data_IF_974910175222
#
_entry.id   IF_974910175222
#
_cell.length_a   1.000
_cell.length_b   1.000
_cell.length_c   1.000
_cell.angle_alpha   90.00
_cell.angle_beta   90.00
_cell.angle_gamma   90.00
#
_symmetry.space_group_name_H-M   'P 1'
#
loop_
_entity.id
_entity.type
_entity.pdbx_description
1 polymer ?
#
# COMPACT_ATOMS: atom_id res chain seq x y z
N UNK A 1 21.38 11.08 19.33
CA UNK A 1 20.22 11.78 18.05
C UNK A 1 21.61 11.17 17.32
N UNK A 2 21.54 9.64 16.33
CA UNK A 2 22.32 9.48 15.57
C UNK A 2 22.30 10.38 14.44
N UNK A 3 23.69 11.48 14.64
CA UNK A 3 23.67 12.12 12.87
C UNK A 3 23.47 10.92 11.74
N UNK A 4 22.58 10.41 10.88
CA UNK A 4 22.76 10.03 9.85
C UNK A 4 23.58 11.39 8.81
N UNK A 5 24.38 10.84 7.88
CA UNK A 5 24.98 11.74 7.07
C UNK A 5 24.38 11.98 5.82
N UNK A 6 23.80 13.15 5.79
CA UNK A 6 24.03 13.36 4.62
C UNK A 6 23.81 12.97 2.92
N UNK A 7 22.55 12.98 2.51
CA UNK A 7 22.10 12.44 1.38
C UNK A 7 23.70 12.71 0.23
N UNK A 8 24.09 11.71 0.57
CA UNK A 8 25.54 11.63 -0.23
C UNK A 8 25.20 11.16 -2.04
N UNK A 9 24.45 11.89 -2.74
CA UNK A 9 24.33 11.38 -4.09
C UNK A 9 25.54 11.88 -4.92
N UNK A 10 26.37 13.17 -4.24
CA UNK A 10 27.83 13.25 -4.23
C UNK A 10 28.37 11.98 -4.02
N UNK A 11 28.83 10.91 -3.43
CA UNK A 11 29.08 9.85 -3.28
C UNK A 11 28.92 8.58 -4.18
N UNK A 12 27.80 8.68 -4.72
CA UNK A 12 27.69 7.72 -6.05
C UNK A 12 28.12 8.89 -7.42
N UNK A 13 28.30 10.32 -7.51
CA UNK A 13 28.96 10.92 -8.20
C UNK A 13 28.00 11.07 -9.45
N UNK A 14 26.55 11.25 -9.28
CA UNK A 14 25.89 11.03 -10.43
C UNK A 14 25.34 12.50 -10.38
N UNK A 15 25.83 12.79 -11.62
CA UNK A 15 25.27 13.94 -12.34
C UNK A 15 24.15 13.57 -13.20
N UNK A 16 23.03 13.89 -12.62
CA UNK A 16 21.75 13.53 -13.71
C UNK A 16 21.33 14.71 -14.45
N UNK A 17 21.07 14.93 -15.81
CA UNK A 17 20.55 16.33 -16.52
C UNK A 17 19.39 16.80 -15.90
N UNK A 18 18.46 16.39 -15.00
CA UNK A 18 17.22 16.82 -14.05
C UNK A 18 17.78 17.55 -13.34
N UNK A 19 16.57 18.90 -13.02
CA UNK A 19 16.86 19.39 -11.56
C UNK A 19 16.05 18.41 -10.18
N UNK A 20 16.63 19.18 -9.30
CA UNK A 20 15.86 18.79 -8.48
C UNK A 20 14.74 18.78 -8.14
N UNK A 21 13.66 18.19 -7.62
CA UNK A 21 12.33 18.93 -7.47
C UNK A 21 12.07 18.91 -6.15
N UNK A 22 12.03 17.17 -5.49
CA UNK A 22 11.80 17.15 -4.01
C UNK A 22 13.44 17.09 -2.96
N UNK A 23 13.42 16.75 -1.98
CA UNK A 23 14.24 16.41 -1.30
C UNK A 23 13.86 16.30 0.53
N UNK A 24 14.55 14.71 0.80
CA UNK A 24 14.41 15.08 2.38
C UNK A 24 15.30 14.22 2.94
N UNK A 25 15.11 13.50 4.34
CA UNK A 25 16.56 13.16 4.91
C UNK A 25 16.81 11.87 4.18
N UNK A 26 16.31 11.01 3.56
CA UNK A 26 16.42 9.72 2.90
C UNK A 26 16.14 9.31 1.53
N UNK A 27 15.42 10.32 0.55
CA UNK A 27 15.25 10.71 -0.46
C UNK A 27 15.56 11.65 -1.23
N UNK A 28 15.93 11.70 -2.11
CA UNK A 28 16.03 13.01 -3.38
C UNK A 28 15.50 12.37 -4.80
N UNK A 29 14.53 13.37 -5.36
CA UNK A 29 13.54 13.18 -6.45
C UNK A 29 14.17 14.36 -7.36
N UNK A 30 14.91 13.93 -8.50
CA UNK A 30 15.00 14.62 -9.76
C UNK A 30 14.13 14.11 -10.81
N UNK A 31 13.30 15.39 -11.24
CA UNK A 31 12.57 15.43 -12.19
C UNK A 31 12.31 16.19 -13.53
N UNK A 32 12.25 15.25 -14.56
CA UNK A 32 11.75 16.52 -15.57
C UNK A 32 10.60 16.12 -16.49
N UNK A 33 9.54 16.84 -16.98
CA UNK A 33 8.40 16.52 -17.31
C UNK A 33 7.44 15.71 -17.19
N UNK A 34 7.59 13.99 -17.90
CA UNK A 34 7.17 13.15 -17.39
C UNK A 34 8.06 12.23 -16.90
N UNK A 35 8.87 12.66 -16.33
CA UNK A 35 9.88 11.36 -16.26
C UNK A 35 10.43 11.80 -14.71
N UNK A 36 10.82 10.97 -13.86
CA UNK A 36 11.49 11.32 -12.70
C UNK A 36 12.63 9.94 -12.13
N UNK A 37 13.62 10.58 -11.48
CA UNK A 37 14.52 9.78 -11.22
C UNK A 37 14.50 9.96 -9.63
N UNK A 38 14.56 9.07 -8.66
CA UNK A 38 14.37 9.04 -7.12
C UNK A 38 15.43 8.07 -6.72
N UNK A 39 16.42 8.48 -5.84
CA UNK A 39 17.36 7.75 -5.22
C UNK A 39 16.49 7.90 -3.61
N UNK A 40 16.42 6.65 -3.13
CA UNK A 40 16.50 6.23 -1.77
C UNK A 40 17.22 5.61 -0.99
N UNK A 41 17.51 5.55 -0.09
CA UNK A 41 18.28 4.86 1.48
C UNK A 41 17.01 4.55 2.30
N UNK A 42 17.19 3.25 2.13
CA UNK A 42 16.41 2.65 3.22
C UNK A 42 17.21 1.78 4.10
N UNK A 43 16.75 2.34 5.47
CA UNK A 43 18.25 1.24 6.90
C UNK A 43 17.90 0.05 6.29
N UNK A 44 18.59 -0.41 6.94
CA UNK A 44 18.89 -2.31 7.18
C UNK A 44 19.20 -2.70 5.81
N UNK A 45 19.53 -4.40 6.30
CA UNK A 45 19.55 -5.17 5.08
C UNK A 45 18.29 -5.07 3.64
N UNK A 46 18.31 -5.32 2.46
CA UNK A 46 16.99 -5.53 1.73
C UNK A 46 16.85 -6.75 1.79
N UNK A 47 15.27 -6.02 1.98
CA UNK A 47 14.10 -7.58 2.00
C UNK A 47 14.20 -8.28 0.50
N UNK A 48 15.34 -9.19 0.82
CA UNK A 48 15.48 -9.93 -0.36
C UNK A 48 14.70 -11.41 0.26
N UNK A 49 14.45 -12.19 -0.67
CA UNK A 49 14.01 -13.44 -0.07
C UNK A 49 14.83 -14.35 -0.24
N UNK A 50 15.63 -14.52 -1.26
CA UNK A 50 16.66 -15.44 -1.38
C UNK A 50 18.20 -14.53 -2.07
N UNK A 51 18.97 -15.54 -2.33
CA UNK A 51 20.47 -14.37 -2.72
C UNK A 51 20.41 -14.44 -4.83
N UNK A 52 21.39 -13.27 -4.71
CA UNK A 52 21.15 -12.86 -5.72
C UNK A 52 21.69 -14.00 -7.06
N UNK A 53 21.78 -15.36 -6.71
CA UNK A 53 22.26 -16.22 -7.75
C UNK A 53 20.94 -16.91 -8.24
N UNK A 54 19.77 -16.77 -7.13
CA UNK A 54 18.80 -17.75 -7.13
C UNK A 54 17.76 -16.60 -8.13
N UNK A 55 18.09 -16.22 -9.31
CA UNK A 55 17.62 -15.31 -9.80
C UNK A 55 15.86 -15.61 -10.31
N UNK A 56 15.44 -16.44 -10.29
CA UNK A 56 14.34 -17.14 -10.60
C UNK A 56 13.22 -16.96 -9.34
N UNK A 57 13.64 -16.94 -8.34
CA UNK A 57 12.57 -16.76 -7.25
C UNK A 57 13.20 -15.14 -7.14
N UNK A 58 14.29 -14.52 -7.37
CA UNK A 58 14.11 -12.57 -7.49
C UNK A 58 12.78 -13.08 -8.20
N UNK A 59 12.89 -13.19 -10.05
CA UNK A 59 11.61 -12.94 -10.39
C UNK A 59 10.28 -13.15 -10.03
N UNK A 60 10.03 -14.21 -9.19
CA UNK A 60 8.72 -14.75 -8.34
C UNK A 60 8.69 -13.80 -7.77
N UNK A 61 9.86 -13.14 -6.74
CA UNK A 61 9.40 -12.22 -5.54
C UNK A 61 8.94 -10.80 -6.13
N UNK A 62 10.15 -10.30 -6.75
CA UNK A 62 9.41 -9.16 -7.97
C UNK A 62 8.19 -8.77 -8.50
N UNK A 63 7.90 -10.28 -9.46
CA UNK A 63 6.35 -10.19 -9.76
C UNK A 63 5.49 -10.08 -8.99
N UNK A 64 5.40 -10.93 -7.43
CA UNK A 64 4.24 -10.76 -6.51
C UNK A 64 4.17 -9.44 -5.86
N UNK A 65 5.48 -8.72 -5.84
CA UNK A 65 5.52 -7.36 -5.32
C UNK A 65 4.62 -6.35 -6.68
N UNK A 66 4.89 -6.46 -7.58
CA UNK A 66 4.29 -5.82 -8.80
C UNK A 66 2.87 -5.54 -8.64
N UNK A 67 2.54 -7.33 -8.84
CA UNK A 67 1.14 -7.47 -8.43
C UNK A 67 0.43 -6.62 -7.42
N UNK A 68 0.82 -6.83 -6.10
CA UNK A 68 0.14 -5.69 -5.48
C UNK A 68 0.04 -4.04 -5.52
N UNK A 69 0.84 -4.19 -6.26
CA UNK A 69 0.58 -2.20 -7.15
C UNK A 69 -0.41 -2.68 -8.19
N UNK A 70 -1.28 -3.17 -8.61
CA UNK A 70 -1.95 -3.89 -9.80
C UNK A 70 -1.43 -3.66 -11.42
N UNK A 71 0.18 -3.87 -10.79
CA UNK A 71 0.89 -3.63 -12.01
C UNK A 71 1.31 -5.55 -12.39
N UNK A 72 3.09 -5.15 -13.06
CA UNK A 72 3.05 -6.50 -13.78
C UNK A 72 4.72 -6.30 -13.93
N UNK A 73 5.23 -7.49 -13.81
CA UNK A 73 6.84 -7.55 -14.18
C UNK A 73 6.91 -7.49 -15.15
N UNK A 74 8.03 -6.81 -16.26
CA UNK A 74 8.41 -6.96 -17.29
C UNK A 74 9.60 -7.36 -17.52
N UNK A 75 11.06 -7.21 -16.64
CA UNK A 75 12.17 -7.65 -16.82
C UNK A 75 12.56 -7.34 -15.62
N UNK A 76 13.46 -8.57 -15.27
CA UNK A 76 14.42 -8.33 -14.08
C UNK A 76 16.09 -8.88 -14.13
N UNK A 77 16.66 -8.20 -13.85
CA UNK A 77 18.21 -8.93 -14.35
C UNK A 77 19.09 -8.76 -12.84
N UNK A 78 20.51 -9.44 -12.95
CA UNK A 78 20.77 -9.14 -11.50
C UNK A 78 22.56 -8.27 -12.41
N UNK A 79 22.67 -7.55 -12.08
CA UNK A 79 24.16 -6.87 -12.45
C UNK A 79 24.96 -6.75 -11.18
N UNK A 80 26.10 -7.98 -10.93
CA UNK A 80 26.79 -7.95 -10.00
C UNK A 80 26.20 -8.20 -8.93
N UNK A 81 26.68 -7.04 -7.86
CA UNK A 81 26.09 -7.07 -6.27
C UNK A 81 24.43 -6.44 -6.38
N UNK A 82 23.87 -6.09 -7.83
CA UNK A 82 22.90 -5.32 -7.97
C UNK A 82 21.80 -5.96 -8.21
N UNK A 83 20.12 -5.24 -8.50
CA UNK A 83 18.94 -6.02 -9.15
C UNK A 83 18.70 -4.85 -10.04
N UNK A 84 18.08 -5.23 -11.25
CA UNK A 84 17.55 -3.89 -11.91
C UNK A 84 16.28 -4.60 -12.08
N UNK A 85 15.05 -4.48 -11.92
CA UNK A 85 13.39 -4.35 -12.10
C UNK A 85 12.92 -3.86 -13.21
N UNK A 86 12.03 -4.08 -13.94
CA UNK A 86 11.05 -3.01 -14.61
C UNK A 86 9.61 -3.72 -14.51
N UNK A 87 9.07 -2.73 -14.08
CA UNK A 87 7.59 -3.31 -13.69
C UNK A 87 6.72 -1.68 -14.82
N UNK A 88 5.69 -2.57 -14.95
CA UNK A 88 4.79 -1.64 -15.69
C UNK A 88 2.93 -1.31 -14.58
N UNK A 89 2.62 -0.45 -14.39
CA UNK A 89 1.97 0.10 -13.50
C UNK A 89 0.50 0.73 -14.29
N UNK A 90 -0.17 -0.28 -14.62
CA UNK A 90 -1.57 0.28 -15.73
C UNK A 90 -2.18 1.23 -15.04
N UNK A 91 -3.06 1.62 -13.60
CA UNK A 91 -3.75 2.38 -13.38
C UNK A 91 -3.29 3.87 -13.38
N UNK A 92 -1.70 3.33 -13.14
CA UNK A 92 -0.82 4.89 -13.04
C UNK A 92 -0.66 5.43 -14.33
N UNK A 93 -0.81 4.49 -15.53
CA UNK A 93 0.31 5.23 -17.06
C UNK A 93 1.07 5.26 -16.96
N UNK A 94 1.77 3.90 -15.64
CA UNK A 94 3.58 4.50 -15.74
C UNK A 94 4.06 3.24 -15.95
N UNK A 95 5.27 3.36 -16.46
CA UNK A 95 6.59 2.28 -16.10
C UNK A 95 7.87 2.73 -15.10
N UNK A 96 8.23 1.66 -14.64
CA UNK A 96 9.16 1.84 -13.34
C UNK A 96 9.89 1.06 -13.55
N UNK A 97 11.62 1.69 -13.66
CA UNK A 97 12.90 0.68 -13.46
C UNK A 97 13.17 1.12 -12.31
N UNK A 98 13.90 -0.04 -11.15
CA UNK A 98 14.11 0.02 -9.64
C UNK A 98 15.42 -1.11 -10.16
N UNK A 99 16.98 0.22 -9.57
CA UNK A 99 18.02 -0.02 -9.40
C UNK A 99 18.06 -0.38 -8.08
N UNK A 100 18.13 -1.75 -7.59
CA UNK A 100 18.57 -1.98 -6.18
C UNK A 100 19.85 -2.27 -5.85
N UNK A 101 20.73 -1.88 -5.02
CA UNK A 101 21.77 -1.89 -4.67
C UNK A 101 22.03 -2.47 -2.94
N UNK A 102 22.54 -3.32 -2.93
CA UNK A 102 22.21 -3.79 -1.27
C UNK A 102 23.68 -3.62 -0.81
N UNK A 103 23.84 -3.44 0.39
CA UNK A 103 24.39 -3.30 1.33
C UNK A 103 24.04 -3.73 3.13
N UNK A 104 25.38 -4.69 3.38
CA UNK A 104 24.72 -5.03 5.08
C UNK A 104 23.69 -4.32 5.77
N UNK A 105 23.91 -2.82 6.52
CA UNK A 105 23.71 -1.70 6.91
C UNK A 105 22.30 -0.92 6.30
N UNK A 106 21.83 -1.22 4.97
CA UNK A 106 21.32 -0.28 4.26
C UNK A 106 20.85 -0.76 2.61
N UNK A 107 20.20 -0.49 1.82
CA UNK A 107 20.01 -0.76 0.68
C UNK A 107 19.62 0.78 -0.20
N UNK A 108 20.72 1.03 -1.32
CA UNK A 108 19.89 1.87 -2.61
C UNK A 108 19.39 1.50 -3.09
N UNK A 109 18.09 2.61 -3.71
CA UNK A 109 17.23 2.33 -4.51
C UNK A 109 17.01 3.45 -5.74
N UNK A 110 17.29 3.27 -6.67
CA UNK A 110 17.65 4.15 -7.71
C UNK A 110 16.09 4.14 -8.58
N UNK A 111 15.25 4.54 -8.63
CA UNK A 111 14.27 4.33 -9.46
C UNK A 111 13.93 5.70 -10.40
N UNK A 112 13.99 4.69 -11.62
CA UNK A 112 12.92 5.70 -12.95
C UNK A 112 12.02 5.10 -13.32
N UNK A 113 11.12 6.48 -13.61
CA UNK A 113 9.88 6.40 -13.74
C UNK A 113 9.34 7.22 -14.48
N UNK A 114 8.70 6.83 -16.04
CA UNK A 114 8.05 7.36 -17.15
C UNK A 114 6.62 7.20 -17.20
N UNK A 115 6.08 8.78 -17.14
CA UNK A 115 3.72 8.15 -17.33
C UNK A 115 4.28 8.24 -18.24
N UNK A 116 2.30 7.76 -19.42
CA UNK A 116 2.36 8.32 -20.16
C UNK A 116 1.43 9.34 -20.73
N UNK A 117 2.01 10.36 -22.04
CA UNK A 117 1.87 11.58 -21.75
C UNK A 117 1.36 12.22 -23.10
N UNK A 118 -0.23 12.61 -23.48
CA UNK A 118 -1.00 12.70 -24.84
C UNK A 118 -1.70 11.21 -24.63
N UNK A 119 -1.39 11.19 -25.68
CA UNK A 119 -2.66 9.79 -26.28
C UNK A 119 -1.67 8.89 -25.98
N UNK A 120 -3.34 8.03 -24.86
CA UNK A 120 -2.53 6.85 -24.34
C UNK A 120 -2.50 5.42 -25.35
N UNK A 121 -1.92 4.47 -25.06
CA UNK A 121 -1.83 3.02 -25.58
C UNK A 121 -1.55 3.03 -26.90
N UNK A 122 -0.56 3.99 -27.69
CA UNK A 122 -0.41 4.12 -29.03
C UNK A 122 0.35 2.99 -29.09
N UNK A 123 1.46 2.67 -28.33
CA UNK A 123 1.86 1.51 -28.89
C UNK A 123 1.13 0.02 -28.85
N UNK A 124 0.65 0.07 -27.92
CA UNK A 124 -0.29 -1.23 -27.97
C UNK A 124 -1.58 -1.17 -29.08
N UNK A 125 -2.25 -0.06 -29.08
CA UNK A 125 -2.93 -0.31 -30.44
C UNK A 125 -2.26 -0.28 -31.97
N UNK A 126 -1.13 0.32 -32.39
CA UNK A 126 -0.39 0.38 -33.37
C UNK A 126 0.01 -1.43 -33.26
N UNK A 127 0.30 -2.36 -32.76
CA UNK A 127 0.96 -3.83 -32.50
C UNK A 127 -0.18 -4.60 -32.30
N UNK A 128 -1.72 -4.31 -31.52
CA UNK A 128 -2.89 -5.22 -31.59
C UNK A 128 -3.42 -5.72 -32.56
N UNK A 129 -2.79 -4.67 -33.47
CA UNK A 129 -4.09 -4.71 -35.14
C UNK A 129 -2.68 -5.98 -36.28
N UNK A 130 -1.57 -6.30 -35.99
CA UNK A 130 -0.75 -7.09 -36.18
C UNK A 130 -0.95 -8.69 -36.25
N UNK A 131 -1.45 -9.71 -36.84
CA UNK A 131 -1.67 -11.01 -36.76
C UNK A 131 -1.04 -11.59 -36.03
N UNK A 132 0.15 -11.07 -35.68
CA UNK A 132 1.63 -11.77 -34.91
C UNK A 132 1.50 -11.71 -33.81
N UNK A 133 0.21 -11.30 -32.78
CA UNK A 133 0.45 -10.84 -31.27
C UNK A 133 -0.92 -11.35 -31.11
N UNK A 134 -1.88 -11.90 -31.80
CA UNK A 134 -3.81 -11.90 -31.78
C UNK A 134 -3.05 -13.43 -30.36
N UNK A 135 -2.51 -14.28 -30.93
CA UNK A 135 -2.52 -15.35 -29.95
C UNK A 135 -1.77 -15.50 -28.66
N UNK A 136 -1.27 -14.00 -28.43
CA UNK A 136 0.12 -14.02 -27.42
C UNK A 136 0.07 -13.00 -26.78
N UNK A 137 -1.14 -12.26 -27.06
CA UNK A 137 -1.19 -10.55 -26.19
C UNK A 137 -0.66 -10.19 -25.05
N UNK A 138 -1.07 -11.06 -24.00
CA UNK A 138 -0.43 -11.67 -22.54
C UNK A 138 0.28 -12.78 -22.21
N UNK A 139 1.71 -12.62 -21.63
CA UNK A 139 2.33 -13.33 -20.84
C UNK A 139 3.43 -13.08 -20.18
N UNK A 140 3.24 -14.04 -19.45
CA UNK A 140 4.73 -13.19 -18.40
C UNK A 140 5.93 -13.84 -19.26
N UNK A 141 7.10 -12.94 -18.92
CA UNK A 141 8.35 -13.73 -19.53
C UNK A 141 9.17 -14.49 -18.76
N UNK A 142 8.72 -14.90 -17.67
CA UNK A 142 9.52 -15.90 -16.59
C UNK A 142 8.41 -17.23 -16.47
N UNK A 143 7.38 -16.88 -16.06
CA UNK A 143 6.41 -17.69 -16.27
C UNK A 143 5.64 -17.84 -17.24
N UNK A 144 5.34 -18.37 -18.69
CA UNK A 144 4.40 -17.90 -19.51
C UNK A 144 3.34 -18.77 -19.53
N UNK A 145 2.99 -19.88 -18.90
CA UNK A 145 1.33 -20.01 -18.02
C UNK A 145 0.68 -19.37 -17.80
N UNK A 146 1.32 -18.01 -17.10
CA UNK A 146 0.55 -17.15 -16.61
C UNK A 146 0.03 -15.95 -17.30
N UNK A 147 -1.41 -15.79 -17.54
CA UNK A 147 -1.97 -14.63 -18.71
C UNK A 147 -2.88 -13.95 -17.87
N UNK A 148 -2.86 -13.05 -17.96
CA UNK A 148 -4.17 -12.21 -17.69
C UNK A 148 -4.14 -10.45 -17.93
N UNK A 149 -5.54 -9.41 -17.55
CA UNK A 149 -4.45 -7.88 -17.33
C UNK A 149 -3.56 -8.05 -16.29
N UNK A 150 -3.26 -7.27 -16.68
CA UNK A 150 -2.21 -6.33 -15.72
C UNK A 150 -0.10 -7.46 -15.96
N UNK A 151 -0.51 -8.61 -16.42
CA UNK A 151 0.75 -9.84 -16.88
C UNK A 151 1.26 -8.88 -18.54
N UNK A 152 2.38 -8.86 -18.41
CA UNK A 152 3.33 -8.18 -19.50
C UNK A 152 2.56 -9.16 -20.88
N UNK A 153 3.13 -7.93 -21.54
CA UNK A 153 2.20 -8.17 -22.83
C UNK A 153 3.08 -8.10 -24.55
N UNK A 154 2.84 -8.37 -25.10
CA UNK A 154 3.82 -8.66 -26.72
C UNK A 154 3.96 -6.87 -26.84
N UNK A 155 3.43 -5.86 -26.80
CA UNK A 155 4.22 -4.85 -26.33
C UNK A 155 5.02 -4.35 -25.90
N UNK A 156 5.00 -5.28 -24.40
CA UNK A 156 6.36 -4.48 -23.77
C UNK A 156 7.53 -5.04 -24.21
N UNK A 157 7.63 -5.93 -25.61
CA UNK A 157 9.04 -6.37 -25.97
C UNK A 157 9.70 -5.58 -25.91
N UNK A 158 11.22 -5.59 -25.95
CA UNK A 158 12.36 -4.15 -26.25
C UNK A 158 12.65 -4.44 -27.77
N UNK A 159 12.27 -5.21 -28.78
CA UNK A 159 12.15 -4.90 -29.84
C UNK A 159 11.47 -4.12 -30.84
N UNK A 160 10.67 -3.07 -29.73
CA UNK A 160 9.63 -2.20 -29.96
C UNK A 160 9.99 -1.07 -29.73
N UNK A 161 11.54 -0.33 -29.44
CA UNK A 161 11.64 0.75 -28.46
C UNK A 161 12.18 1.74 -29.64
N UNK A 162 13.31 0.80 -30.39
CA UNK A 162 13.46 1.71 -31.27
C UNK A 162 12.37 2.49 -32.42
N UNK A 163 11.30 1.72 -32.62
CA UNK A 163 9.86 1.98 -33.43
C UNK A 163 8.95 3.14 -32.33
N UNK A 164 9.32 3.10 -31.40
CA UNK A 164 8.23 4.22 -30.45
C UNK A 164 9.30 4.35 -29.47
N UNK A 165 10.39 5.36 -29.38
CA UNK A 165 11.58 6.18 -28.62
C UNK A 165 10.74 6.85 -27.88
N UNK A 166 9.73 7.43 -27.97
CA UNK A 166 8.70 8.41 -26.98
C UNK A 166 8.25 7.56 -25.90
N UNK A 167 7.76 6.11 -26.38
CA UNK A 167 6.72 5.38 -25.40
C UNK A 167 7.48 5.04 -24.03
N UNK A 168 6.75 5.08 -22.82
CA UNK A 168 7.34 5.38 -21.80
C UNK A 168 8.14 4.15 -21.21
N UNK A 169 8.13 3.24 -21.56
CA UNK A 169 8.73 1.86 -21.31
C UNK A 169 9.74 1.95 -21.93
N UNK A 170 10.33 2.65 -23.32
CA UNK A 170 11.43 2.47 -24.38
C UNK A 170 12.45 4.06 -23.07
N UNK A 171 11.29 4.45 -22.73
CA UNK A 171 12.98 5.93 -21.86
C UNK A 171 12.87 5.15 -20.79
N UNK A 172 11.81 4.42 -19.96
CA UNK A 172 12.65 4.24 -18.68
C UNK A 172 13.85 2.60 -18.88
N UNK A 173 13.24 2.06 -20.21
CA UNK A 173 14.89 1.23 -20.68
C UNK A 173 16.04 2.08 -21.17
N UNK A 174 16.00 2.62 -21.84
CA UNK A 174 17.11 3.32 -21.27
C UNK A 174 17.50 4.51 -20.95
N UNK A 175 17.09 5.05 -20.22
CA UNK A 175 17.49 5.35 -18.71
C UNK A 175 17.71 4.37 -17.60
N UNK A 176 17.10 3.10 -17.81
CA UNK A 176 17.66 1.94 -16.29
C UNK A 176 19.11 1.64 -17.27
N UNK A 177 19.41 1.67 -18.52
CA UNK A 177 20.68 0.76 -18.66
C UNK A 177 22.17 1.75 -18.26
N UNK A 178 21.71 2.64 -17.81
CA UNK A 178 22.72 3.69 -17.69
C UNK A 178 22.63 3.52 -16.02
N UNK A 179 21.69 3.09 -15.29
CA UNK A 179 22.12 2.63 -13.91
C UNK A 179 22.81 2.09 -13.42
N UNK A 180 23.81 0.79 -14.05
CA UNK A 180 24.09 -0.32 -13.42
C UNK A 180 25.97 0.35 -13.43
N UNK A 181 25.97 1.53 -14.65
CA UNK A 181 27.15 2.13 -14.91
C UNK A 181 27.27 3.14 -14.00
N UNK A 182 26.62 3.41 -13.08
CA UNK A 182 26.63 4.40 -11.88
C UNK A 182 27.54 3.69 -10.84
N UNK A 183 27.47 1.95 -10.69
CA UNK A 183 27.76 1.26 -9.89
C UNK A 183 28.98 1.32 -9.90
N UNK A 184 30.10 1.12 -11.01
CA UNK A 184 31.55 1.25 -11.45
C UNK A 184 31.96 2.66 -10.83
N UNK A 185 31.47 3.11 -10.54
CA UNK A 185 32.13 4.77 -9.84
C UNK A 185 31.75 4.96 -8.43
N UNK A 186 31.08 4.04 -7.81
CA UNK A 186 31.14 3.82 -6.28
C UNK A 186 32.63 3.10 -5.51
N UNK A 187 32.85 3.67 -4.52
CA UNK A 187 34.43 3.34 -4.04
C UNK A 187 34.13 2.04 -3.21
N UNK A 188 33.06 1.74 -2.58
CA UNK A 188 32.95 0.65 -1.88
C UNK A 188 32.35 -0.61 -2.68
N UNK A 189 32.95 -2.08 -2.66
CA UNK A 189 31.84 -2.77 -3.60
C UNK A 189 30.55 -2.91 -2.25
N UNK A 190 29.51 -3.17 -2.91
CA UNK A 190 28.37 -3.74 -2.21
C UNK A 190 28.63 -5.02 -1.54
N UNK A 191 28.60 -4.84 -0.21
CA UNK A 191 28.86 -6.22 0.76
C UNK A 191 27.41 -6.79 1.22
N UNK A 192 26.75 -7.68 0.61
CA UNK A 192 25.48 -8.42 0.88
C UNK A 192 26.09 -9.61 0.98
N UNK A 193 26.23 -10.33 2.45
CA UNK A 193 27.05 -11.09 2.74
C UNK A 193 25.66 -12.63 2.76
N UNK A 194 24.80 -12.66 1.83
CA UNK A 194 23.26 -13.29 2.48
C UNK A 194 22.31 -12.86 2.67
N UNK A 195 21.64 -14.06 2.77
CA UNK A 195 20.28 -13.91 2.90
C UNK A 195 19.90 -14.24 4.78
N UNK A 196 19.52 -12.98 5.53
CA UNK A 196 18.68 -13.60 6.81
C UNK A 196 17.76 -13.84 6.75
N UNK A 197 17.60 -15.03 8.12
CA UNK A 197 16.18 -15.10 8.47
C UNK A 197 15.50 -13.60 8.48
N UNK A 198 15.70 -12.54 9.11
CA UNK A 198 15.09 -11.61 9.23
C UNK A 198 15.00 -10.62 7.66
N UNK A 199 15.90 -10.87 6.62
CA UNK A 199 15.81 -10.48 5.31
C UNK A 199 14.51 -11.09 4.72
N UNK A 200 14.43 -12.87 4.46
CA UNK A 200 13.12 -13.34 4.32
C UNK A 200 11.92 -13.32 5.28
N UNK A 201 12.00 -13.03 6.37
CA UNK A 201 10.59 -12.14 6.99
C UNK A 201 10.22 -10.66 6.45
N UNK A 202 10.91 -10.14 5.93
CA UNK A 202 11.05 -9.00 5.70
C UNK A 202 10.70 -9.18 4.25
N UNK A 203 10.82 -9.62 3.55
CA UNK A 203 10.67 -10.35 1.87
C UNK A 203 8.98 -10.56 2.35
N UNK A 204 8.64 -11.94 2.94
CA UNK A 204 7.26 -12.57 3.39
C UNK A 204 6.37 -11.27 3.51
N UNK A 205 6.38 -10.26 5.01
CA UNK A 205 6.17 -9.05 5.35
C UNK A 205 5.48 -7.95 3.88
N UNK A 206 6.69 -7.91 3.63
CA UNK A 206 6.74 -7.08 2.05
C UNK A 206 5.69 -7.71 1.06
N UNK A 207 5.40 -8.95 1.07
CA UNK A 207 4.76 -9.33 0.11
C UNK A 207 2.67 -10.12 1.21
N UNK A 208 2.76 -9.55 2.36
CA UNK A 208 1.70 -9.53 2.96
C UNK A 208 1.62 -11.14 3.45
N UNK A 209 2.76 -11.92 3.14
CA UNK A 209 2.60 -13.23 3.50
C UNK A 209 2.74 -13.44 5.50
N UNK A 210 1.69 -12.73 5.99
CA UNK A 210 1.30 -13.46 7.15
C UNK A 210 2.25 -14.76 8.11
N UNK A 211 1.69 -15.70 7.10
CA UNK A 211 1.57 -17.25 7.87
C UNK A 211 3.67 -17.08 7.38
N UNK A 212 3.34 -16.98 6.36
CA UNK A 212 4.99 -17.11 5.98
C UNK A 212 5.96 -16.35 7.13
N UNK A 213 5.69 -15.34 7.04
CA UNK A 213 6.77 -14.17 8.34
C UNK A 213 6.53 -14.88 9.62
N UNK A 214 5.88 -15.62 10.09
CA UNK A 214 5.05 -16.69 11.17
C UNK A 214 6.10 -17.81 11.60
N UNK A 215 6.28 -18.80 10.69
CA UNK A 215 6.72 -19.83 10.02
C UNK A 215 8.64 -19.73 9.74
N UNK A 216 8.99 -18.43 9.07
CA UNK A 216 10.27 -18.09 8.67
C UNK A 216 10.92 -17.63 10.16
N UNK A 217 9.57 -17.20 11.31
CA UNK A 217 10.17 -16.87 12.59
C UNK A 217 9.78 -17.68 14.14
N UNK A 218 9.98 -19.08 14.01
CA UNK A 218 9.75 -19.83 15.03
C UNK A 218 10.42 -19.34 16.53
N UNK A 219 9.66 -20.26 17.40
CA UNK A 219 10.51 -19.82 19.04
C UNK A 219 10.70 -18.35 19.34
N UNK A 220 11.64 -18.19 20.24
CA UNK A 220 12.40 -16.99 20.94
C UNK A 220 12.75 -16.35 19.97
N UNK A 221 12.57 -15.16 19.90
CA UNK A 221 13.33 -14.40 19.33
C UNK A 221 13.81 -13.43 20.25
N UNK A 222 15.51 -12.47 19.47
CA UNK A 222 15.73 -11.62 19.99
C UNK A 222 15.97 -10.52 19.52
N UNK A 223 16.23 -9.93 18.21
CA UNK A 223 16.12 -8.74 17.53
C UNK A 223 15.22 -8.28 17.38
N UNK A 224 14.85 -7.37 17.96
CA UNK A 224 13.18 -6.18 18.56
C UNK A 224 12.34 -6.51 16.94
N UNK A 225 13.48 -6.33 15.89
CA UNK A 225 12.93 -6.17 14.29
C UNK A 225 12.15 -7.55 13.93
N UNK A 226 12.86 -8.95 14.10
CA UNK A 226 11.87 -9.84 14.27
C UNK A 226 10.35 -10.01 15.12
N UNK A 227 10.75 -9.57 16.39
CA UNK A 227 9.55 -9.37 17.28
C UNK A 227 8.60 -8.58 16.46
N UNK A 228 8.90 -7.55 16.07
CA UNK A 228 8.01 -6.34 15.50
C UNK A 228 7.40 -7.04 14.06
N UNK A 229 8.33 -7.61 13.15
CA UNK A 229 7.31 -8.51 11.87
C UNK A 229 6.57 -9.31 12.24
N UNK A 230 6.97 -10.66 13.08
CA UNK A 230 6.22 -11.69 13.73
C UNK A 230 4.79 -10.75 14.37
N UNK A 231 5.45 -9.92 15.20
CA UNK A 231 3.96 -9.31 15.83
C UNK A 231 2.72 -9.08 15.38
N UNK A 232 3.36 -8.20 14.07
CA UNK A 232 2.48 -7.72 13.26
C UNK A 232 1.62 -8.72 12.50
N UNK A 233 2.78 -9.75 11.49
CA UNK A 233 1.97 -10.81 10.95
C UNK A 233 0.90 -11.37 12.00
N UNK A 234 1.35 -11.63 12.89
CA UNK A 234 -0.03 -12.56 14.38
C UNK A 234 -0.91 -11.79 14.38
N UNK A 235 -0.87 -10.28 14.60
CA UNK A 235 -2.44 -9.42 14.44
C UNK A 235 -3.32 -9.67 12.89
N UNK A 236 -2.54 -9.67 12.02
CA UNK A 236 -3.34 -9.81 10.68
C UNK A 236 -3.78 -11.59 10.57
N UNK A 237 -3.09 -12.21 10.86
CA UNK A 237 -3.78 -14.00 11.59
C UNK A 237 -4.71 -13.75 12.92
N UNK A 238 -5.37 -12.86 13.16
CA UNK A 238 -5.71 -12.58 14.38
C UNK A 238 -5.63 -13.66 15.76
N UNK A 239 -4.02 -13.05 15.51
CA UNK A 239 -3.85 -13.72 17.08
C UNK A 239 -3.23 -12.40 18.21
N UNK A 240 -4.42 -11.88 18.54
CA UNK A 240 -3.72 -10.74 19.25
C UNK A 240 -3.29 -10.83 20.19
N UNK A 241 -3.06 -11.97 20.84
CA UNK A 241 -2.47 -12.54 22.61
C UNK A 241 -1.31 -12.37 22.11
N UNK A 242 -0.69 -13.01 20.85
CA UNK A 242 0.86 -13.25 20.76
C UNK A 242 1.47 -12.66 20.26
N UNK A 243 0.54 -11.65 19.41
CA UNK A 243 0.98 -10.12 18.76
C UNK A 243 2.04 -9.21 20.30
N UNK A 244 0.79 -9.10 21.02
CA UNK A 244 1.43 -8.03 22.08
C UNK A 244 2.06 -8.36 22.86
N UNK A 245 1.98 -10.23 22.83
CA UNK A 245 3.46 -10.74 23.53
C UNK A 245 4.70 -9.84 22.83
N UNK A 246 4.86 -10.48 21.80
CA UNK A 246 6.34 -10.10 20.63
C UNK A 246 6.26 -9.00 20.84
N UNK A 247 5.32 -7.65 20.57
CA UNK A 247 5.26 -6.50 20.52
C UNK A 247 5.72 -5.85 21.87
N UNK A 248 5.27 -6.49 23.32
CA UNK A 248 6.01 -5.55 24.36
C UNK A 248 7.37 -6.39 24.02
N UNK A 249 7.68 -6.87 24.19
CA UNK A 249 9.12 -7.69 23.79
C UNK A 249 9.94 -7.24 23.22
N UNK A 250 9.50 -6.44 22.28
CA UNK A 250 10.31 -5.53 21.06
C UNK A 250 10.28 -4.31 22.04
N UNK A 251 9.35 -3.90 22.41
CA UNK A 251 9.67 -2.40 23.01
C UNK A 251 9.95 -2.20 24.06
N UNK A 252 10.09 -3.26 25.20
CA UNK A 252 11.14 -3.79 25.78
C UNK A 252 12.97 -3.50 25.23
N UNK A 253 13.37 -3.97 24.27
CA UNK A 253 14.52 -3.81 23.96
C UNK A 253 14.70 -2.48 23.49
N UNK A 254 13.73 -2.17 21.91
CA UNK A 254 13.87 -0.96 21.28
C UNK A 254 12.64 -0.44 20.80
N UNK A 255 12.49 0.85 21.55
CA UNK A 255 11.26 1.73 21.89
C UNK A 255 10.79 2.38 20.19
N UNK A 256 10.86 1.61 19.47
CA UNK A 256 10.02 1.81 18.01
C UNK A 256 8.82 2.59 18.13
N UNK A 257 8.33 3.70 17.63
CA UNK A 257 7.22 4.47 17.48
C UNK A 257 5.78 3.10 16.71
N UNK A 258 7.00 2.54 15.66
CA UNK A 258 5.90 1.66 14.61
C UNK A 258 5.21 0.76 15.37
N UNK A 259 6.16 0.09 16.28
CA UNK A 259 6.05 -1.33 17.41
C UNK A 259 5.02 -0.61 18.71
N UNK A 260 5.04 0.72 18.86
CA UNK A 260 3.97 0.50 19.66
C UNK A 260 2.82 1.01 19.22
N UNK A 261 2.59 1.45 17.68
CA UNK A 261 1.13 1.39 17.10
C UNK A 261 1.20 0.36 16.94
N UNK A 262 1.83 -1.19 16.49
CA UNK A 262 1.01 -2.06 16.44
C UNK A 262 0.70 -2.65 17.74
N UNK A 263 0.90 -2.43 18.87
CA UNK A 263 0.91 -2.78 20.26
C UNK A 263 -0.08 -2.18 20.60
N UNK A 264 -0.81 -1.12 20.13
CA UNK A 264 -2.24 -0.28 20.55
C UNK A 264 -3.47 -1.51 19.50
N UNK A 265 -2.95 -1.29 18.64
CA UNK A 265 -3.81 -2.53 17.53
C UNK A 265 -4.39 -3.94 17.95
N UNK A 266 -2.55 -4.51 18.63
CA UNK A 266 -2.34 -5.25 19.32
C UNK A 266 -4.27 -5.53 21.02
N UNK A 267 -3.78 -4.52 21.39
CA UNK A 267 -4.53 -3.97 22.74
C UNK A 267 -6.21 -3.94 21.98
N UNK A 268 -6.63 -2.91 20.82
CA UNK A 268 -7.60 -2.72 20.69
C UNK A 268 -8.37 -4.15 20.05
N UNK A 269 -8.03 -4.76 19.53
CA UNK A 269 -8.33 -6.80 19.17
C UNK A 269 -8.74 -7.42 20.29
N UNK A 270 -7.85 -7.06 21.85
CA UNK A 270 -7.77 -7.97 23.09
C UNK A 270 -9.22 -7.12 23.42
N UNK A 271 -9.58 -6.14 23.50
CA UNK A 271 -10.80 -5.52 24.11
C UNK A 271 -10.44 -4.43 25.09
N UNK A 272 -9.14 -4.32 24.61
CA UNK A 272 -8.34 -3.30 25.89
C UNK A 272 -8.65 -1.84 25.29
N UNK A 273 -9.16 -1.21 25.15
CA UNK A 273 -9.79 0.01 24.12
C UNK A 273 -8.78 1.73 24.41
N UNK A 274 -8.66 1.54 25.73
CA UNK A 274 -8.16 2.45 27.11
C UNK A 274 -6.13 2.41 26.66
N UNK A 275 -5.77 1.19 26.84
CA UNK A 275 -4.70 0.84 26.75
C UNK A 275 -4.06 0.83 24.96
N UNK A 276 -4.81 0.75 23.90
CA UNK A 276 -4.52 1.31 22.72
C UNK A 276 -4.50 2.73 22.24
N UNK A 277 -5.69 3.31 22.90
CA UNK A 277 -5.50 5.04 22.81
C UNK A 277 -4.09 5.36 23.18
N UNK A 278 -3.55 5.19 24.52
CA UNK A 278 -2.44 5.82 25.20
C UNK A 278 -1.35 4.92 24.27
N UNK A 279 -1.22 3.77 23.53
CA UNK A 279 -0.08 3.45 22.68
C UNK A 279 -0.33 4.10 20.78
N UNK A 280 -1.34 4.33 20.80
CA UNK A 280 -1.43 5.34 19.43
C UNK A 280 -1.44 6.71 20.15
N UNK A 281 -1.75 7.46 21.21
CA UNK A 281 -0.64 8.65 21.61
C UNK A 281 0.41 8.62 21.66
N UNK A 282 1.00 7.48 22.36
CA UNK A 282 2.38 7.74 22.18
C UNK A 282 3.28 7.71 20.96
N UNK A 283 2.66 6.70 19.74
CA UNK A 283 3.32 6.60 18.52
C UNK A 283 3.17 7.90 17.86
N UNK A 284 1.92 8.59 17.74
CA UNK A 284 1.78 10.21 17.04
C UNK A 284 2.52 11.25 17.93
N UNK A 285 3.08 11.05 18.82
CA UNK A 285 3.64 12.01 19.39
C UNK A 285 4.96 11.77 19.28
N UNK A 286 5.44 11.19 18.13
CA UNK A 286 6.57 10.22 16.90
C UNK A 286 6.49 11.13 16.04
N UNK A 287 5.22 10.67 15.42
CA UNK A 287 4.91 11.01 14.09
C UNK A 287 3.26 11.57 14.17
N UNK A 288 3.18 12.87 14.09
CA UNK A 288 1.96 13.28 14.53
C UNK A 288 1.23 13.32 12.98
N UNK A 289 1.40 12.69 11.77
CA UNK A 289 0.76 12.68 11.01
C UNK A 289 0.69 11.45 10.32
N UNK A 290 1.25 10.43 11.37
CA UNK A 290 0.86 9.15 11.03
C UNK A 290 -0.68 8.67 10.99
N UNK A 291 -1.03 8.35 9.67
CA UNK A 291 -2.71 7.98 9.26
C UNK A 291 -2.74 6.78 9.48
N UNK A 292 -1.75 5.88 9.95
CA UNK A 292 -2.62 4.09 10.26
C UNK A 292 -2.65 4.64 12.14
N UNK A 293 -1.88 5.43 12.89
CA UNK A 293 -2.16 5.58 14.62
C UNK A 293 -2.89 6.59 14.47
N UNK A 294 -3.39 7.57 13.65
CA UNK A 294 -4.80 8.18 13.37
C UNK A 294 -6.03 7.53 13.66
N UNK A 295 -6.14 6.55 12.22
CA UNK A 295 -7.42 5.63 12.08
C UNK A 295 -6.94 4.83 13.63
N UNK A 296 -6.59 4.27 13.92
CA UNK A 296 -6.40 3.21 15.06
C UNK A 296 -6.74 3.58 16.49
N UNK A 297 -6.42 4.92 16.60
CA UNK A 297 -6.81 5.99 18.04
C UNK A 297 -7.88 6.15 17.75
N UNK A 298 -8.69 6.61 16.48
CA UNK A 298 -9.95 7.02 16.47
C UNK A 298 -10.55 5.91 16.63
N UNK A 299 -10.58 4.84 16.35
CA UNK A 299 -11.37 3.65 16.51
C UNK A 299 -11.19 3.18 18.23
N UNK A 300 -9.85 3.20 18.84
CA UNK A 300 -9.83 2.89 20.53
C UNK A 300 -10.68 4.24 21.18
N UNK A 301 -10.50 5.10 20.57
CA UNK A 301 -11.30 6.08 21.07
C UNK A 301 -13.20 6.22 21.30
N UNK A 302 -13.57 5.74 19.89
CA UNK A 302 -14.63 5.41 19.79
C UNK A 302 -15.14 3.71 20.34
N UNK A 303 -14.04 2.64 20.40
CA UNK A 303 -14.76 2.02 21.50
C UNK A 303 -14.67 2.48 23.31
N UNK A 304 -13.45 2.89 23.60
CA UNK A 304 -13.20 4.02 25.04
C UNK A 304 -14.22 4.75 25.16
N UNK A 305 -15.31 5.00 24.09
CA UNK A 305 -16.79 6.07 24.53
C UNK A 305 -16.42 7.60 24.28
N UNK A 306 -14.95 7.61 23.99
CA UNK A 306 -14.48 8.89 23.94
C UNK A 306 -14.63 9.30 22.44
N UNK A 307 -16.23 9.90 21.89
CA UNK A 307 -16.33 9.95 20.60
C UNK A 307 -15.80 11.13 19.80
N UNK A 308 -15.93 12.36 20.88
CA UNK A 308 -15.38 13.67 20.03
C UNK A 308 -14.33 13.77 19.96
N UNK A 309 -13.10 12.95 20.68
CA UNK A 309 -11.88 12.94 20.50
C UNK A 309 -11.63 12.01 19.27
N UNK A 310 -12.90 10.77 19.04
CA UNK A 310 -12.72 10.18 17.66
C UNK A 310 -12.62 10.84 16.63
N UNK A 311 -14.28 11.80 16.80
CA UNK A 311 -14.32 13.13 15.30
C UNK A 311 -12.36 13.47 15.14
N UNK A 312 -12.62 14.14 15.83
CA UNK A 312 -10.55 14.87 15.84
C UNK A 312 -9.88 14.14 15.12
N UNK A 313 -9.55 12.87 15.81
CA UNK A 313 -8.66 12.05 14.65
C UNK A 313 -8.96 11.56 12.88
N UNK A 314 -10.52 11.26 12.89
CA UNK A 314 -11.10 10.96 12.13
C UNK A 314 -10.92 12.30 11.49
N UNK A 315 -11.27 13.27 11.71
CA UNK A 315 -10.98 14.90 10.81
C UNK A 315 -9.63 15.49 10.19
N UNK A 316 -8.73 14.72 10.88
CA UNK A 316 -7.06 14.70 11.11
C UNK A 316 -6.95 13.52 9.76
N UNK A 317 -7.13 12.59 9.80
CA UNK A 317 -6.98 11.52 8.97
C UNK A 317 -7.59 11.86 7.80
N UNK A 318 -8.58 12.35 7.53
CA UNK A 318 -9.22 13.00 6.45
C UNK A 318 -8.72 14.39 5.70
N UNK A 319 -8.16 15.33 6.59
CA UNK A 319 -7.45 16.30 6.01
C UNK A 319 -6.38 15.83 4.81
N UNK A 320 -5.78 14.99 5.38
CA UNK A 320 -4.64 14.44 5.10
C UNK A 320 -4.61 13.78 3.21
N UNK A 321 -6.21 13.01 3.30
CA UNK A 321 -6.75 12.53 2.64
C UNK A 321 -7.87 12.47 2.28
N UNK A 322 -8.46 12.92 1.13
CA UNK A 322 -10.08 13.16 1.61
C UNK A 322 -10.87 11.94 0.58
N UNK A 323 -10.02 11.26 -0.43
CA UNK A 323 -10.75 9.99 -0.98
C UNK A 323 -10.87 8.97 -0.26
N UNK A 324 -10.69 8.83 0.90
CA UNK A 324 -11.56 7.01 1.63
C UNK A 324 -12.89 7.31 2.11
N UNK A 325 -14.15 6.56 1.35
CA UNK A 325 -14.86 6.46 1.68
C UNK A 325 -15.28 6.14 2.93
N UNK A 326 -14.58 4.71 3.24
CA UNK A 326 -14.44 3.75 4.54
C UNK A 326 -14.58 4.78 5.47
N UNK A 327 -13.41 5.83 5.33
CA UNK A 327 -13.34 6.71 6.58
C UNK A 327 -14.74 7.84 7.10
N UNK A 328 -15.39 8.18 5.74
CA UNK A 328 -16.29 9.15 5.92
C UNK A 328 -17.79 8.51 6.65
N UNK A 329 -17.49 6.59 6.29
CA UNK A 329 -18.63 5.91 6.98
C UNK A 329 -18.12 5.44 8.38
N UNK A 330 -16.82 5.51 9.02
CA UNK A 330 -16.29 5.24 9.86
C UNK A 330 -16.76 6.47 10.67
N UNK A 331 -16.79 7.77 10.58
CA UNK A 331 -17.24 8.90 11.02
C UNK A 331 -18.46 8.62 11.51
N UNK A 332 -19.86 8.66 10.30
CA UNK A 332 -20.45 8.41 10.30
C UNK A 332 -21.19 8.00 11.46
N UNK A 333 -20.63 6.56 11.82
CA UNK A 333 -21.40 5.95 13.11
C UNK A 333 -20.89 6.58 14.29
N UNK A 334 -19.73 7.22 14.17
CA UNK A 334 -19.44 7.97 15.95
C UNK A 334 -20.34 9.48 15.73
N UNK A 335 -20.40 9.98 14.90
CA UNK A 335 -21.24 11.19 14.48
C UNK A 335 -22.69 10.56 14.88
N UNK A 336 -23.43 9.53 14.16
CA UNK A 336 -24.93 8.59 14.77
C UNK A 336 -24.66 8.28 16.88
N UNK A 337 -23.17 7.93 17.17
CA UNK A 337 -22.93 7.56 18.38
C UNK A 337 -23.43 9.05 18.90
N UNK A 338 -22.78 9.86 19.02
CA UNK A 338 -22.87 11.15 19.41
C UNK A 338 -24.02 11.89 19.25
N UNK A 339 -24.60 11.69 18.27
CA UNK A 339 -26.39 11.99 18.30
C UNK A 339 -26.40 12.74 17.48
N UNK A 340 -25.51 13.25 16.48
CA UNK A 340 -24.86 14.30 15.40
C UNK A 340 -25.68 13.21 14.36
N UNK A 341 -26.87 13.31 14.01
CA UNK A 341 -27.79 12.35 13.08
C UNK A 341 -27.64 13.24 11.38
N UNK A 342 -27.38 14.27 11.51
CA UNK A 342 -27.53 14.55 10.32
C UNK A 342 -25.82 15.01 9.82
N UNK A 343 -25.34 14.83 10.45
CA UNK A 343 -23.68 15.06 9.99
C UNK A 343 -23.29 13.36 9.41
N UNK A 344 -23.71 12.74 10.53
CA UNK A 344 -23.99 11.60 9.80
C UNK A 344 -24.38 10.72 8.91
N UNK A 345 -25.42 11.27 8.24
CA UNK A 345 -25.89 11.50 6.85
C UNK A 345 -25.30 11.94 6.09
N UNK A 346 -24.61 12.65 6.18
CA UNK A 346 -24.00 14.15 5.27
C UNK A 346 -22.88 13.39 5.13
N UNK A 347 -21.94 12.53 5.87
CA UNK A 347 -20.76 11.64 5.52
C UNK A 347 -21.06 10.80 4.80
N UNK A 348 -22.19 9.72 4.84
CA UNK A 348 -22.60 8.36 3.94
C UNK A 348 -22.75 9.15 2.82
N UNK A 349 -23.21 10.40 2.32
CA UNK A 349 -23.85 10.84 1.16
C UNK A 349 -22.53 11.70 0.12
N UNK A 350 -21.48 11.76 1.27
CA UNK A 350 -20.48 12.04 0.78
C UNK A 350 -19.38 10.48 0.23
N UNK A 351 -19.27 9.83 1.01
CA UNK A 351 -19.02 8.80 0.36
C UNK A 351 -19.47 8.30 -0.68
N UNK A 352 -20.97 7.82 -0.55
CA UNK A 352 -21.36 7.12 -1.85
C UNK A 352 -21.11 8.36 -2.76
N UNK A 353 -20.88 9.82 -3.11
CA UNK A 353 -20.56 10.75 -3.81
C UNK A 353 -19.41 10.09 -4.79
N UNK A 354 -17.91 10.07 -4.00
CA UNK A 354 -17.02 9.61 -4.39
C UNK A 354 -16.92 7.69 -4.74
N UNK A 355 -17.84 7.04 -4.37
CA UNK A 355 -17.81 5.85 -4.49
C UNK A 355 -19.00 4.88 -4.93
N UNK A 356 -20.14 5.06 -5.47
CA UNK A 356 -21.59 5.27 -5.63
C UNK A 356 -22.12 3.88 -5.41
N UNK A 357 -20.97 2.49 -5.82
CA UNK A 357 -21.36 1.12 -5.72
C UNK A 357 -20.75 -0.07 -4.31
N UNK A 358 -20.81 1.34 -3.37
CA UNK A 358 -20.13 0.56 -2.38
C UNK A 358 -21.26 0.33 -1.28
N UNK A 359 -21.13 -1.00 -1.48
CA UNK A 359 -22.81 -1.66 -0.43
C UNK A 359 -22.65 -1.35 0.81
N UNK A 360 -21.60 -1.69 1.42
CA UNK A 360 -21.27 -1.64 3.19
C UNK A 360 -21.74 0.09 3.54
N UNK A 361 -21.33 1.26 2.78
CA UNK A 361 -21.80 2.31 2.98
C UNK A 361 -23.33 2.68 2.73
N UNK A 362 -23.66 2.25 1.60
CA UNK A 362 -25.66 2.28 1.19
C UNK A 362 -26.05 1.47 2.67
N UNK A 363 -25.72 0.53 2.89
CA UNK A 363 -26.64 -0.36 3.94
C UNK A 363 -26.55 0.48 5.39
N UNK A 364 -24.98 1.13 5.24
CA UNK A 364 -25.19 2.41 6.58
C UNK A 364 -26.09 3.02 6.29
N UNK A 365 -26.42 4.12 5.26
CA UNK A 365 -26.98 4.78 5.00
C UNK A 365 -28.11 4.72 5.12
N UNK A 366 -28.63 3.77 4.62
CA UNK A 366 -30.60 3.18 4.79
C UNK A 366 -30.68 2.71 6.25
N UNK A 367 -29.93 1.98 7.28
CA UNK A 367 -30.17 1.79 8.38
C UNK A 367 -30.11 2.90 9.25
N UNK A 368 -29.26 4.13 8.64
CA UNK A 368 -29.54 5.55 9.71
C UNK A 368 -30.80 5.94 9.07
N UNK A 369 -31.42 5.94 7.90
CA UNK A 369 -32.99 6.48 7.45
C UNK A 369 -33.63 6.08 8.41
N UNK A 370 -33.30 4.63 8.34
CA UNK A 370 -34.20 3.19 9.37
C UNK A 370 -34.85 4.23 10.92
N UNK A 371 -33.48 4.41 10.97
CA UNK A 371 -33.54 4.27 13.06
C UNK A 371 -34.32 6.08 13.14
N UNK A 372 -33.91 6.82 12.10
CA UNK A 372 -34.28 8.10 12.43
C UNK A 372 -36.06 7.86 11.69
N UNK A 373 -36.84 7.00 11.66
CA UNK A 373 -38.47 7.22 11.12
C UNK A 373 -38.36 7.71 10.01
N UNK A 374 -38.08 7.35 8.79
CA UNK A 374 -37.71 7.53 7.37
C UNK A 374 -37.48 6.72 6.73
N UNK A 375 -38.11 5.50 6.41
CA UNK A 375 -38.27 4.32 6.17
C UNK A 375 -38.73 4.83 4.31
N UNK A 376 -39.25 5.86 4.33
CA UNK A 376 -39.78 6.25 2.68
C UNK A 376 -38.69 6.81 2.47
N UNK A 377 -38.08 7.65 2.71
CA UNK A 377 -36.57 8.04 1.88
C UNK A 377 -35.72 6.96 1.55
N UNK A 378 -35.58 6.23 2.67
CA UNK A 378 -34.76 4.67 2.50
C UNK A 378 -35.18 3.66 1.52
N UNK A 379 -36.03 3.57 0.69
CA UNK A 379 -36.91 2.89 -0.11
C UNK A 379 -36.17 3.51 -1.54
N UNK A 380 -36.79 4.76 -1.26
CA UNK A 380 -36.86 5.79 -2.52
C UNK A 380 -34.97 5.96 -3.07
N UNK A 381 -33.74 5.69 -1.44
CA UNK A 381 -32.84 5.45 -1.94
C UNK A 381 -32.40 3.98 -2.75
N UNK A 382 -33.02 2.98 -1.95
CA UNK A 382 -32.49 2.04 -2.42
C UNK A 382 -33.04 1.82 -3.83
N UNK A 383 -34.39 1.98 -4.22
CA UNK A 383 -34.51 1.92 -5.76
C UNK A 383 -33.25 2.55 -6.68
N UNK A 384 -33.06 4.25 -6.14
CA UNK A 384 -32.18 4.72 -6.66
C UNK A 384 -30.78 3.64 -6.95
N UNK A 385 -30.22 3.18 -5.69
CA UNK A 385 -29.29 2.52 -6.20
C UNK A 385 -28.93 1.17 -7.10
N UNK A 386 -30.14 0.51 -7.07
CA UNK A 386 -30.86 -0.45 -7.67
C UNK A 386 -30.57 -0.51 -9.30
N UNK A 387 -30.93 1.22 -9.54
CA UNK A 387 -30.79 1.41 -11.01
C UNK A 387 -29.30 1.18 -11.55
N UNK A 388 -28.52 1.60 -10.52
CA UNK A 388 -27.31 1.85 -10.11
C UNK A 388 -26.55 0.60 -10.67
N UNK A 389 -26.97 -0.26 -9.70
CA UNK A 389 -26.21 -1.71 -9.35
C UNK A 389 -27.46 -2.83 -9.77
N UNK A 390 -27.92 -3.17 -10.75
CA UNK A 390 -29.14 -4.53 -11.15
C UNK A 390 -28.65 -5.60 -10.71
N UNK A 391 -27.24 -6.10 -10.70
CA UNK A 391 -26.61 -7.18 -10.91
C UNK A 391 -26.80 -7.90 -9.34
N UNK A 392 -26.82 -6.61 -8.45
CA UNK A 392 -26.76 -6.81 -6.88
C UNK A 392 -28.25 -7.69 -6.16
N UNK A 393 -28.74 -8.83 -7.07
CA UNK A 393 -29.98 -9.66 -5.90
C UNK A 393 -29.78 -9.54 -4.65
N UNK A 394 -28.59 -9.95 -4.61
CA UNK A 394 -27.89 -10.44 -3.07
C UNK A 394 -28.51 -9.09 -2.48
N UNK A 395 -28.12 -8.11 -2.08
CA UNK A 395 -28.10 -6.78 -1.49
C UNK A 395 -29.45 -6.23 -1.47
N UNK A 396 -30.21 -6.75 -2.85
CA UNK A 396 -31.94 -6.14 -2.91
C UNK A 396 -32.52 -6.90 -2.06
N UNK A 397 -32.33 -8.30 -2.27
CA UNK A 397 -32.89 -9.38 -1.19
C UNK A 397 -32.88 -8.56 0.51
N UNK A 398 -31.52 -8.26 0.90
CA UNK A 398 -31.27 -8.12 2.41
C UNK A 398 -31.70 -6.72 2.86
N UNK A 399 -31.38 -5.81 1.87
CA UNK A 399 -31.90 -4.67 1.99
C UNK A 399 -33.22 -3.85 1.88
N UNK A 400 -34.52 -4.76 1.00
CA UNK A 400 -35.48 -4.06 0.68
C UNK A 400 -37.00 -4.38 2.14
N UNK A 401 -36.03 -5.25 2.83
CA UNK A 401 -37.14 -5.40 3.98
C UNK A 401 -36.50 -4.18 5.29
N UNK A 402 -35.24 -4.09 5.31
CA UNK A 402 -34.61 -2.78 5.96
C UNK A 402 -35.42 -1.60 6.19
N UNK A 403 -35.53 -1.29 4.23
CA UNK A 403 -35.70 0.08 3.84
C UNK A 403 -37.17 0.03 3.98
N UNK A 404 -38.21 -1.13 3.82
CA UNK A 404 -39.09 -0.91 4.05
C UNK A 404 -40.04 -1.35 5.84
N UNK A 405 -39.73 -1.13 6.62
CA UNK A 405 -39.39 -1.40 8.04
C UNK A 405 -40.02 -0.36 8.59
N UNK A 406 -41.40 -0.27 9.32
CA UNK A 406 -42.42 1.10 9.85
C UNK A 406 -40.99 0.66 11.01
N UNK A 407 -41.23 2.51 11.41
CA UNK A 407 -40.55 2.52 12.82
C UNK A 407 -40.83 2.07 14.30
N UNK A 408 -40.12 1.26 14.76
CA UNK A 408 -40.15 0.72 16.21
C UNK A 408 -41.00 1.85 16.82
N UNK A 409 -41.93 1.39 17.75
CA UNK A 409 -42.94 2.29 18.34
C UNK A 409 -41.89 2.18 20.04
N UNK A 410 -41.80 3.95 20.20
CA UNK A 410 -40.75 3.72 21.83
C UNK A 410 -41.76 2.80 22.67
N UNK A 411 -41.09 1.42 23.30
CA UNK A 411 -41.35 1.01 24.74
C UNK A 411 -41.59 2.30 25.36
N UNK A 412 -43.06 2.45 25.82
CA UNK A 412 -43.31 3.12 27.12
C UNK A 412 -42.81 2.70 28.38
N UNK A 413 -42.34 3.73 28.77
CA UNK A 413 -41.60 3.54 29.66
C UNK A 413 -42.37 2.51 31.11
#
# INVERSE_FOLDING_TARGET
MMDFPVIELERLRVSWPWPETSRTRDQVVLSQGAESLTLRVEPGPPALPCSLDEVDELRRFARRKAQLRGGGLIELDVYGPSILGVIKLPEEYAFEAELMIPFVDRAYRLTVRSTETGTRGVREAALSVLPRYRERWFCDLYEPELAGPGVRSAADSEEHDESFPDHPLSRVRKLSRLLPRLLELTSQPPAFAGVTRQNRARALDALGDCAGVVAELPGRLEAPLELLLRGRARLRLNQPELAAEDLREALVRDPDPQTVMHLGGAQLALGHPREAVVAYTMALGREPGNREALLGRAQARTAAHDLEGALEDYRARLQADPLEPDLYRLRAEVLWRAGRRLEALADLNHALTLYPLQEDVFETAVRFLVDMGRPELAGQRLEQWLQLNPRSEEARNRLTPVARRPPDRPQRA
#
